data_IF_206636726829
#
_entry.id   IF_206636726829
#
_cell.length_a   1.000
_cell.length_b   1.000
_cell.length_c   1.000
_cell.angle_alpha   90.00
_cell.angle_beta   90.00
_cell.angle_gamma   90.00
#
_symmetry.space_group_name_H-M   'P 1'
#
loop_
_entity.id
_entity.type
_entity.pdbx_description
1 polymer ?
#
# COMPACT_ATOMS: atom_id res chain seq x y z
N UNK A 1 -7.43 -3.11 11.34
CA UNK A 1 -6.18 -2.46 10.12
C UNK A 1 -5.90 -2.79 9.59
N UNK A 2 -4.92 -1.86 8.38
CA UNK A 2 -4.34 -2.93 7.30
C UNK A 2 -2.75 -3.33 7.66
N UNK A 3 -1.94 -4.28 7.77
CA UNK A 3 -0.89 -4.73 7.61
C UNK A 3 -0.35 -5.21 6.02
N UNK A 4 0.97 -4.58 5.75
CA UNK A 4 1.44 -4.78 4.54
C UNK A 4 2.98 -4.40 4.30
N UNK A 5 3.69 -5.66 3.74
CA UNK A 5 5.29 -5.47 3.65
C UNK A 5 5.81 -4.76 2.33
N UNK A 6 4.34 -4.45 1.36
CA UNK A 6 4.66 -3.78 0.13
C UNK A 6 5.40 -5.12 -0.41
N UNK A 7 7.17 -5.44 -0.76
CA UNK A 7 7.25 -6.76 -0.72
C UNK A 7 8.50 -7.20 -0.21
N UNK A 8 8.53 -8.49 -0.09
CA UNK A 8 9.41 -8.69 1.45
C UNK A 8 11.12 -8.32 0.60
N UNK A 9 11.53 -8.48 -0.96
CA UNK A 9 12.84 -8.19 -1.66
C UNK A 9 13.43 -6.27 -1.54
N UNK A 10 12.11 -5.80 -1.62
CA UNK A 10 12.31 -4.36 -1.08
C UNK A 10 12.19 -4.14 0.12
N UNK A 11 11.27 -4.83 1.10
CA UNK A 11 12.00 -4.72 2.50
C UNK A 11 13.30 -5.18 3.29
N UNK A 12 13.93 -6.02 2.10
CA UNK A 12 15.18 -6.72 3.02
C UNK A 12 16.19 -5.70 1.98
N UNK A 13 15.79 -5.06 0.87
CA UNK A 13 16.68 -4.36 0.51
C UNK A 13 16.98 -2.63 1.05
N UNK A 14 15.63 -2.26 1.45
CA UNK A 14 15.95 -0.84 2.65
C UNK A 14 16.66 -0.90 3.57
N UNK A 15 16.40 -2.59 4.36
CA UNK A 15 16.85 -2.82 5.58
C UNK A 15 18.26 -3.07 5.22
N UNK A 16 19.11 -3.27 4.47
CA UNK A 16 20.33 -3.31 3.98
C UNK A 16 21.30 -2.17 3.66
N UNK A 17 20.36 -0.89 3.92
CA UNK A 17 20.32 0.72 3.59
C UNK A 17 21.38 1.36 4.72
N UNK A 18 22.19 1.72 5.44
CA UNK A 18 22.63 2.46 6.29
C UNK A 18 21.83 3.26 6.37
N UNK A 19 21.71 4.23 5.44
CA UNK A 19 21.26 5.81 5.60
C UNK A 19 19.58 5.72 5.38
N UNK A 20 18.84 4.64 5.01
CA UNK A 20 17.73 4.32 5.18
C UNK A 20 16.73 4.90 6.62
N UNK A 21 15.51 5.36 6.43
CA UNK A 21 14.84 5.91 7.09
C UNK A 21 13.39 6.08 6.80
N UNK A 22 12.96 5.54 8.03
CA UNK A 22 11.14 5.34 7.86
C UNK A 22 10.46 6.15 8.74
N UNK A 23 9.79 7.01 8.35
CA UNK A 23 9.02 8.12 9.14
C UNK A 23 7.41 7.61 9.00
N UNK A 24 6.97 7.90 10.51
CA UNK A 24 5.74 7.13 10.79
C UNK A 24 5.21 8.21 10.87
N UNK A 25 3.82 8.97 10.47
CA UNK A 25 2.97 10.07 11.06
C UNK A 25 1.39 9.32 11.38
N UNK A 26 0.21 10.17 11.51
CA UNK A 26 -0.81 10.16 11.77
C UNK A 26 -1.47 8.76 11.99
N UNK A 27 -0.93 7.93 13.10
CA UNK A 27 -1.29 6.27 13.52
C UNK A 27 -0.27 5.47 12.54
N UNK A 28 -0.27 5.74 11.56
CA UNK A 28 0.27 4.52 10.76
C UNK A 28 1.97 4.17 11.97
N UNK A 29 2.07 3.04 11.68
CA UNK A 29 3.10 2.48 12.40
C UNK A 29 3.92 1.70 11.70
N UNK A 30 5.43 0.68 12.04
CA UNK A 30 5.66 -0.47 11.34
C UNK A 30 6.33 -1.24 12.55
N UNK A 31 5.33 -2.49 12.67
CA UNK A 31 5.62 -3.95 13.43
C UNK A 31 7.45 -3.96 13.35
N UNK A 32 7.43 -3.77 15.03
CA UNK A 32 9.27 -4.04 14.68
C UNK A 32 9.26 -5.56 14.82
N UNK A 33 8.47 -6.69 15.04
CA UNK A 33 8.81 -7.98 14.77
C UNK A 33 8.70 -8.11 13.55
N UNK A 34 7.80 -7.92 12.85
CA UNK A 34 7.29 -8.57 11.44
C UNK A 34 7.86 -7.75 10.22
N UNK A 35 8.55 -6.51 10.89
CA UNK A 35 8.24 -5.17 9.93
C UNK A 35 7.65 -4.49 8.99
N UNK A 36 6.30 -5.17 8.68
CA UNK A 36 5.03 -4.80 8.16
C UNK A 36 4.56 -3.31 8.24
N UNK A 37 4.29 -2.64 7.52
CA UNK A 37 3.62 -1.28 7.84
C UNK A 37 2.14 -1.52 8.48
N UNK A 38 1.58 -0.75 9.51
CA UNK A 38 0.43 -1.02 10.22
C UNK A 38 -0.35 0.30 10.21
N UNK A 39 -1.37 0.84 9.26
CA UNK A 39 -2.39 1.56 8.92
C UNK A 39 -3.89 1.45 9.85
N UNK A 40 -4.03 2.04 10.59
CA UNK A 40 -5.07 2.42 11.32
C UNK A 40 -6.42 1.84 10.57
N UNK A 41 -7.64 1.79 10.80
CA UNK A 41 -8.83 1.52 9.93
C UNK A 41 -9.60 2.50 10.31
N UNK A 42 -9.96 3.63 9.25
CA UNK A 42 -11.03 5.09 9.55
C UNK A 42 -12.25 4.86 9.40
N UNK A 43 -12.40 3.96 8.11
CA UNK A 43 -14.07 4.07 7.81
C UNK A 43 -14.23 2.78 6.78
N UNK A 44 -15.66 2.35 6.58
CA UNK A 44 -15.82 1.76 5.76
C UNK A 44 -16.85 2.61 4.39
N UNK A 45 -17.05 2.41 3.21
CA UNK A 45 -17.77 3.34 2.14
C UNK A 45 -18.23 2.21 1.71
N UNK A 46 -19.81 1.80 1.37
CA UNK A 46 -20.14 1.18 0.53
C UNK A 46 -20.38 1.68 -0.85
N UNK A 47 -19.83 1.12 -2.05
CA UNK A 47 -19.93 1.48 -3.69
C UNK A 47 -21.46 1.58 -4.28
N UNK A 48 -21.09 2.06 -5.24
CA UNK A 48 -22.51 2.77 -5.54
C UNK A 48 -23.12 1.55 -6.79
N UNK A 49 -21.65 1.01 -7.22
CA UNK A 49 -21.40 -0.06 -8.05
C UNK A 49 -21.62 -1.44 -7.75
N UNK A 50 -21.92 -1.78 -6.42
CA UNK A 50 -22.01 -2.86 -5.17
C UNK A 50 -20.03 -2.92 -4.96
N UNK A 51 -20.19 -3.89 -3.92
CA UNK A 51 -18.74 -3.92 -2.89
C UNK A 51 -18.38 -2.67 -1.80
N UNK A 52 -17.59 -2.88 -1.04
CA UNK A 52 -17.24 -1.82 -0.14
C UNK A 52 -15.72 -1.32 -0.45
N UNK A 53 -15.22 -0.22 -0.17
CA UNK A 53 -13.99 0.34 0.42
C UNK A 53 -13.54 0.50 1.73
N UNK A 54 -12.63 0.16 1.96
CA UNK A 54 -11.95 0.24 3.53
C UNK A 54 -11.20 1.52 3.65
N UNK A 55 -11.12 2.55 4.01
CA UNK A 55 -10.50 3.61 4.47
C UNK A 55 -9.69 3.49 5.58
N UNK A 56 -8.40 3.39 5.28
CA UNK A 56 -6.86 3.56 6.33
C UNK A 56 -6.30 5.01 6.39
N UNK A 57 -5.99 5.36 7.58
CA UNK A 57 -5.49 6.84 7.68
C UNK A 57 -4.29 6.12 7.97
N UNK A 58 -3.06 7.52 8.13
CA UNK A 58 -1.44 7.24 8.49
C UNK A 58 -0.54 7.37 7.18
N UNK A 59 0.44 7.91 7.54
CA UNK A 59 1.27 7.94 6.69
C UNK A 59 2.73 7.45 6.65
N UNK A 60 3.53 6.82 5.92
CA UNK A 60 4.49 5.93 5.93
C UNK A 60 5.54 6.50 4.96
N UNK A 61 6.68 7.33 5.40
CA UNK A 61 7.66 7.85 4.21
C UNK A 61 9.01 7.09 4.35
N UNK A 62 9.83 6.47 3.14
CA UNK A 62 10.49 5.29 3.29
C UNK A 62 11.75 6.41 2.40
N UNK A 63 13.08 6.87 3.25
CA UNK A 63 14.05 7.68 2.45
C UNK A 63 15.20 6.91 2.10
N UNK A 64 15.78 6.71 1.37
CA UNK A 64 16.99 6.11 1.23
C UNK A 64 18.31 7.15 0.18
N UNK A 65 19.62 6.86 0.20
CA UNK A 65 20.58 7.28 -0.81
C UNK A 65 20.34 8.89 -0.31
N UNK A 66 20.26 9.32 0.26
CA UNK A 66 20.43 10.92 0.69
C UNK A 66 19.26 11.27 -0.43
N UNK A 67 18.07 10.75 -0.02
CA UNK A 67 16.81 11.30 -0.97
C UNK A 67 16.51 11.06 -2.00
N UNK A 68 17.45 10.40 -2.79
CA UNK A 68 16.55 9.80 -4.02
C UNK A 68 15.69 8.55 -4.04
N UNK A 69 15.97 8.05 -3.51
CA UNK A 69 14.57 6.66 -2.92
C UNK A 69 13.85 7.41 -2.18
N UNK A 70 12.31 8.06 -2.81
CA UNK A 70 11.49 8.41 -1.84
C UNK A 70 10.07 7.59 -2.52
N UNK A 71 9.67 6.95 -0.92
CA UNK A 71 8.58 6.10 -1.11
C UNK A 71 7.37 7.02 0.03
N UNK A 72 6.19 6.97 -0.06
CA UNK A 72 5.56 7.79 0.61
C UNK A 72 4.15 7.33 -0.02
N UNK A 73 3.81 6.13 1.39
CA UNK A 73 2.58 5.17 1.35
C UNK A 73 1.50 6.26 2.34
N UNK A 74 0.48 7.04 1.54
CA UNK A 74 -0.15 7.86 2.28
C UNK A 74 -2.33 7.56 2.49
N UNK A 75 -2.58 7.28 3.66
CA UNK A 75 -4.01 6.84 3.35
C UNK A 75 -4.91 5.85 2.68
N UNK A 76 -3.91 5.16 3.24
CA UNK A 76 -4.79 3.55 1.68
C UNK A 76 -5.96 3.25 1.80
N UNK A 77 -6.30 2.99 0.73
CA UNK A 77 -7.71 2.67 0.59
C UNK A 77 -7.59 0.99 -0.27
N UNK A 78 -8.75 0.19 0.81
CA UNK A 78 -8.78 -1.08 -0.06
C UNK A 78 -9.88 -1.34 -0.57
N UNK A 79 -10.24 -1.42 -2.09
CA UNK A 79 -11.56 -1.19 -2.41
C UNK A 79 -11.69 -3.11 -2.77
N UNK A 80 -12.96 -3.31 -2.21
CA UNK A 80 -13.55 -4.72 -2.76
C UNK A 80 -14.58 -4.65 -3.51
N UNK A 81 -14.61 -5.63 -5.06
CA UNK A 81 -15.67 -5.59 -5.74
C UNK A 81 -15.92 -6.68 -6.35
N UNK A 82 -16.82 -6.86 -6.84
CA UNK A 82 -16.69 -7.98 -8.14
C UNK A 82 -15.34 -7.47 -9.13
N UNK A 83 -15.22 -6.57 -9.00
CA UNK A 83 -13.93 -6.41 -10.06
C UNK A 83 -12.91 -7.15 -9.05
N UNK A 84 -12.66 -7.39 -8.37
CA UNK A 84 -11.89 -7.94 -7.63
C UNK A 84 -11.31 -6.98 -6.53
N UNK A 85 -9.96 -7.09 -6.13
CA UNK A 85 -9.10 -5.95 -5.25
C UNK A 85 -8.43 -4.84 -5.40
N UNK A 86 -8.38 -3.77 -5.00
CA UNK A 86 -7.75 -2.86 -5.33
C UNK A 86 -7.16 -1.99 -4.14
N UNK A 87 -5.63 -1.74 -3.83
CA UNK A 87 -5.23 -1.39 -2.85
C UNK A 87 -4.32 0.22 -3.96
N UNK A 88 -4.71 1.04 -3.51
CA UNK A 88 -4.60 2.48 -3.63
C UNK A 88 -4.01 3.62 -2.63
N UNK A 89 -3.40 4.61 -2.80
CA UNK A 89 -2.87 5.71 -1.76
C UNK A 89 -3.35 6.90 -2.15
N UNK A 90 -3.11 8.16 -1.33
CA UNK A 90 -2.93 9.46 -2.34
C UNK A 90 -1.73 9.32 -3.61
N UNK A 91 -2.24 10.26 -4.46
CA UNK A 91 -1.68 10.31 -5.49
C UNK A 91 -0.99 11.50 -5.23
N UNK A 92 0.43 11.55 -5.04
CA UNK A 92 1.08 12.47 -4.71
C UNK A 92 1.29 14.04 -5.68
N UNK A 93 1.17 13.61 -7.27
CA UNK A 93 1.01 14.42 -8.14
C UNK A 93 0.13 15.66 -7.98
N UNK A 94 -1.08 14.58 -7.25
CA UNK A 94 -2.47 16.22 -7.29
C UNK A 94 -2.33 16.60 -5.95
N UNK A 95 -1.02 16.69 -4.85
CA UNK A 95 -1.31 17.26 -3.76
C UNK A 95 -1.68 18.29 -3.88
N UNK A 96 -2.27 19.40 -2.99
CA UNK A 96 -2.77 18.66 -1.80
C UNK A 96 -4.28 18.04 -1.88
N UNK A 97 -4.83 17.39 -2.78
CA UNK A 97 -5.83 16.82 -3.04
C UNK A 97 -5.81 15.65 -2.55
N UNK A 98 -6.13 15.33 -1.50
CA UNK A 98 -6.38 13.65 -1.02
C UNK A 98 -7.32 12.88 -2.06
N UNK A 99 -8.52 13.33 -2.50
CA UNK A 99 -9.36 12.50 -3.18
C UNK A 99 -8.52 11.58 -4.53
N UNK A 100 -7.47 12.73 -5.09
CA UNK A 100 -6.94 11.92 -6.00
C UNK A 100 -6.34 10.58 -5.52
N UNK A 101 -6.68 9.74 -6.50
CA UNK A 101 -5.33 8.09 -5.64
C UNK A 101 -4.75 7.41 -6.60
N UNK A 102 -3.41 7.28 -6.24
CA UNK A 102 -2.28 6.32 -7.33
C UNK A 102 -3.25 4.86 -7.18
N UNK A 103 -3.27 4.41 -8.04
CA UNK A 103 -3.45 2.88 -7.66
C UNK A 103 -1.83 1.51 -7.47
N UNK A 104 -1.85 1.03 -6.54
CA UNK A 104 -0.60 0.61 -6.43
C UNK A 104 -0.74 -1.18 -6.73
N UNK A 105 -1.46 -1.70 -5.90
CA UNK A 105 -1.62 -2.90 -6.25
C UNK A 105 -3.18 -3.69 -6.49
N UNK A 106 -3.08 -4.60 -7.49
CA UNK A 106 -4.50 -5.08 -7.95
C UNK A 106 -4.31 -6.45 -7.47
N UNK A 107 -5.76 -7.39 -7.48
CA UNK A 107 -5.86 -8.50 -7.71
C UNK A 107 -7.39 -9.15 -8.39
N UNK A 108 -7.27 -10.15 -9.36
CA UNK A 108 -9.01 -10.35 -9.50
C UNK A 108 -9.65 -11.05 -8.39
N UNK A 109 -10.56 -10.98 -7.86
CA UNK A 109 -11.51 -11.83 -6.61
C UNK A 109 -11.53 -13.19 -6.98
N UNK A 110 -10.59 -13.82 -5.95
CA UNK A 110 -10.65 -15.55 -5.77
C UNK A 110 -11.61 -15.34 -4.76
N UNK A 111 -11.97 -17.16 -4.86
CA UNK A 111 -12.89 -16.86 -3.89
C UNK A 111 -13.49 -16.35 -2.59
N UNK A 112 -14.70 -16.39 -2.28
CA UNK A 112 -15.34 -15.54 -0.94
C UNK A 112 -14.27 -15.61 -0.18
N UNK A 113 -14.15 -13.99 0.69
CA UNK A 113 -13.15 -13.37 1.27
C UNK A 113 -13.80 -14.43 2.55
N UNK A 114 -13.22 -15.21 2.87
CA UNK A 114 -12.87 -16.27 4.11
C UNK A 114 -11.43 -16.02 5.04
N UNK A 115 -10.63 -15.39 3.98
CA UNK A 115 -9.03 -14.66 4.36
C UNK A 115 -8.81 -13.11 4.43
N UNK A 116 -8.56 -12.69 5.67
CA UNK A 116 -8.08 -11.31 5.81
C UNK A 116 -7.02 -11.28 4.98
N UNK A 117 -6.72 -12.22 4.03
CA UNK A 117 -5.26 -11.56 3.36
C UNK A 117 -5.17 -11.41 1.76
N UNK A 118 -5.12 -10.15 1.01
CA UNK A 118 -5.40 -10.42 0.04
C UNK A 118 -3.94 -10.26 -0.91
N UNK A 119 -4.32 -10.89 -1.73
CA UNK A 119 -2.67 -11.15 -2.56
C UNK A 119 -2.97 -10.05 -3.55
N UNK A 120 -1.76 -9.40 -3.85
CA UNK A 120 -1.63 -7.68 -5.51
C UNK A 120 -0.40 -8.52 -6.21
N UNK A 121 -0.83 -7.98 -7.55
CA UNK A 121 0.21 -7.48 -8.11
C UNK A 121 0.32 -6.18 -8.26
N UNK A 122 1.34 -5.62 -8.81
CA UNK A 122 1.92 -4.11 -9.13
C UNK A 122 0.74 -3.51 -10.15
N UNK A 123 0.36 -2.62 -10.09
CA UNK A 123 -0.41 -1.67 -11.12
C UNK A 123 0.50 -1.15 -11.96
N UNK A 124 -0.03 -0.52 -13.14
CA UNK A 124 1.18 0.11 -14.02
C UNK A 124 1.13 1.43 -13.52
N UNK A 125 0.16 1.90 -12.95
CA UNK A 125 0.78 3.61 -12.14
C UNK A 125 1.63 3.77 -11.53
N UNK A 126 1.35 2.50 -10.72
CA UNK A 126 2.90 2.58 -9.79
C UNK A 126 4.47 2.16 -9.94
N UNK A 127 4.58 1.79 -11.47
CA UNK A 127 6.30 1.37 -11.47
C UNK A 127 7.14 2.59 -11.03
N UNK A 128 6.30 3.75 -11.35
CA UNK A 128 7.45 4.97 -11.18
C UNK A 128 7.96 5.15 -9.52
N UNK A 129 6.58 4.76 -8.61
CA UNK A 129 6.80 4.55 -6.99
C UNK A 129 7.78 3.65 -6.81
N UNK A 130 8.51 2.99 -7.49
CA UNK A 130 9.60 1.65 -7.31
C UNK A 130 10.59 2.21 -8.23
N UNK A 131 11.00 3.20 -8.61
CA UNK A 131 11.79 3.91 -9.60
C UNK A 131 11.90 2.81 -10.93
N UNK A 132 10.87 2.39 -11.90
CA UNK A 132 10.81 1.18 -12.79
C UNK A 132 11.69 -0.11 -12.23
N UNK A 133 12.01 0.03 -11.28
CA UNK A 133 12.73 -1.93 -10.57
C UNK A 133 11.58 -2.55 -11.14
N UNK A 134 10.07 -2.67 -10.50
CA UNK A 134 9.56 -3.78 -10.80
C UNK A 134 8.21 -3.47 -12.04
N UNK A 135 8.30 -4.59 -13.04
CA UNK A 135 7.11 -4.50 -13.88
C UNK A 135 6.14 -4.48 -13.27
N UNK A 136 4.44 -4.21 -14.25
CA UNK A 136 3.70 -4.46 -14.04
C UNK A 136 3.16 -5.55 -13.70
N UNK A 137 2.28 -6.07 -12.99
CA UNK A 137 1.95 -7.09 -13.10
C UNK A 137 2.91 -8.28 -11.88
N UNK A 138 4.43 -7.35 -11.35
CA UNK A 138 4.96 -8.09 -10.67
C UNK A 138 4.52 -8.59 -8.93
N UNK A 139 4.62 -9.57 -8.58
CA UNK A 139 3.96 -9.76 -6.92
C UNK A 139 4.21 -9.22 -6.44
N UNK A 140 3.51 -7.96 -5.33
CA UNK A 140 3.19 -7.72 -4.33
C UNK A 140 3.21 -8.61 -2.76
N UNK A 141 4.14 -8.51 -1.60
CA UNK A 141 3.22 -8.78 -0.35
C UNK A 141 2.05 -9.02 -0.34
N UNK A 142 0.91 -9.80 0.80
CA UNK A 142 -0.20 -9.77 0.39
C UNK A 142 -0.86 -8.42 1.64
N UNK A 143 -1.52 -7.96 1.44
CA UNK A 143 -2.61 -7.04 2.27
C UNK A 143 -3.16 -7.88 3.35
N UNK A 144 -2.90 -7.57 4.63
CA UNK A 144 -3.81 -8.12 5.36
C UNK A 144 -4.35 -7.43 6.48
N UNK A 145 -5.95 -7.62 6.41
CA UNK A 145 -6.56 -7.13 7.91
C UNK A 145 -6.87 -7.77 9.06
N UNK A 146 -6.28 -6.83 10.00
CA UNK A 146 -6.30 -7.51 11.49
C UNK A 146 -6.95 -6.55 12.56
#
# INVERSE_FOLDING_TARGET
MLAWGIKKSFLGYLESLPDCVFAESDGASRDPHTGLFQFPFHRRVELDEGGYRLEFSGDIRIKAHGGMLLVILMNPWLEISERGVELSVVDLMHWPDTSQRELIGHSPLMEAPGDAEFPLVLAESAVETFNNVYQPGEPLDPVVLI
#
